data_IF_343002790942
#
_entry.id   IF_343002790942
#
_cell.length_a   1.000
_cell.length_b   1.000
_cell.length_c   1.000
_cell.angle_alpha   90.00
_cell.angle_beta   90.00
_cell.angle_gamma   90.00
#
_symmetry.space_group_name_H-M   'P 1'
#
loop_
_entity.id
_entity.type
_entity.pdbx_description
1 polymer ?
#
# COMPACT_ATOMS: atom_id res chain seq x y z
N UNK A 1 43.01 29.02 36.93
CA UNK A 1 42.98 27.28 37.44
C UNK A 1 41.11 27.59 36.90
N UNK A 2 40.95 27.21 35.34
CA UNK A 2 39.57 27.28 35.37
C UNK A 2 38.84 25.97 35.45
N UNK A 3 37.71 26.02 35.82
CA UNK A 3 36.70 25.05 36.68
C UNK A 3 35.88 24.93 35.23
N UNK A 4 36.22 23.25 35.60
CA UNK A 4 35.11 22.25 34.52
C UNK A 4 33.70 21.83 34.73
N UNK A 5 33.46 22.24 34.18
CA UNK A 5 32.29 22.36 34.33
C UNK A 5 31.58 20.72 33.44
N UNK A 6 30.99 19.57 33.90
CA UNK A 6 30.89 18.17 33.58
C UNK A 6 29.71 18.59 33.01
N UNK A 7 29.49 18.39 31.60
CA UNK A 7 28.34 18.15 31.07
C UNK A 7 27.40 16.59 31.26
N UNK A 8 26.54 16.66 31.37
CA UNK A 8 25.66 15.43 32.57
C UNK A 8 24.48 15.05 30.98
N UNK A 9 25.39 14.11 30.47
CA UNK A 9 24.45 13.32 29.56
C UNK A 9 22.85 13.27 29.70
N UNK A 10 21.92 13.77 28.83
CA UNK A 10 20.70 12.88 29.10
C UNK A 10 20.26 11.90 28.78
N UNK A 11 19.80 11.18 29.49
CA UNK A 11 19.83 9.88 29.20
C UNK A 11 18.39 9.46 28.12
N UNK A 12 18.92 8.64 26.73
CA UNK A 12 17.62 8.66 25.59
C UNK A 12 16.27 8.01 26.89
N UNK A 13 15.18 9.27 25.88
CA UNK A 13 14.10 9.39 26.15
C UNK A 13 13.37 7.84 25.52
N UNK A 14 13.03 7.03 26.75
CA UNK A 14 12.21 5.90 26.33
C UNK A 14 11.25 6.11 25.19
N UNK A 15 11.19 5.43 24.08
CA UNK A 15 10.50 5.04 22.72
C UNK A 15 9.51 4.43 23.25
N UNK A 16 8.12 5.04 23.53
CA UNK A 16 6.78 4.01 24.20
C UNK A 16 6.96 3.33 22.68
N UNK A 17 6.37 2.27 23.14
CA UNK A 17 6.14 1.27 22.63
C UNK A 17 4.87 1.37 21.85
N UNK A 18 4.59 1.66 20.72
CA UNK A 18 3.45 1.75 19.94
C UNK A 18 2.43 0.53 20.69
N UNK A 19 1.29 0.60 20.90
CA UNK A 19 0.28 -0.83 21.26
C UNK A 19 -0.30 -0.84 19.82
N UNK A 20 0.42 -1.69 19.04
CA UNK A 20 -0.27 -2.24 17.53
C UNK A 20 -2.03 -2.78 18.02
N UNK A 21 -2.82 -2.17 17.84
CA UNK A 21 -4.21 -2.47 17.58
C UNK A 21 -4.26 -3.43 16.37
N UNK A 22 -5.35 -4.71 17.14
CA UNK A 22 -5.80 -5.90 16.34
C UNK A 22 -6.13 -6.06 15.02
N UNK A 23 -5.40 -6.33 13.84
CA UNK A 23 -6.42 -6.28 12.52
C UNK A 23 -7.84 -6.08 12.56
N UNK A 24 -8.40 -5.21 11.94
CA UNK A 24 -9.83 -5.54 11.86
C UNK A 24 -10.48 -6.64 11.11
N UNK A 25 -11.57 -7.18 11.63
CA UNK A 25 -12.35 -7.82 10.88
C UNK A 25 -12.70 -7.77 9.17
N UNK A 26 -11.51 -8.18 8.05
CA UNK A 26 -11.91 -7.79 7.01
C UNK A 26 -12.88 -8.32 6.46
N UNK A 27 -13.70 -7.81 5.27
CA UNK A 27 -15.07 -8.63 5.06
C UNK A 27 -14.05 -9.59 4.26
N UNK A 28 -15.08 -10.53 3.65
CA UNK A 28 -14.48 -11.74 2.41
C UNK A 28 -14.08 -11.03 1.24
N UNK A 29 -12.54 -11.84 0.95
CA UNK A 29 -12.50 -11.46 -0.50
C UNK A 29 -13.78 -11.80 -1.82
N UNK A 30 -14.71 -11.91 -1.63
CA UNK A 30 -15.44 -12.82 -2.58
C UNK A 30 -16.58 -11.94 -2.67
N UNK A 31 -17.03 -12.04 -4.15
CA UNK A 31 -16.90 -13.22 -5.65
C UNK A 31 -15.36 -12.15 -5.93
N UNK A 32 -14.66 -13.39 -6.52
CA UNK A 32 -13.53 -12.95 -7.43
C UNK A 32 -13.53 -12.96 -8.61
N UNK A 33 -13.06 -12.14 -9.52
CA UNK A 33 -13.02 -12.23 -10.81
C UNK A 33 -11.62 -13.60 -11.39
N UNK A 34 -12.03 -14.50 -12.36
CA UNK A 34 -11.02 -15.25 -12.81
C UNK A 34 -9.99 -14.06 -13.11
N UNK A 35 -8.52 -15.00 -13.41
CA UNK A 35 -7.13 -14.11 -13.79
C UNK A 35 -7.04 -13.99 -15.39
N UNK A 36 -8.16 -14.93 -15.99
CA UNK A 36 -8.29 -14.98 -17.46
C UNK A 36 -9.14 -13.72 -17.77
N UNK A 37 -10.01 -13.04 -17.33
CA UNK A 37 -10.96 -12.01 -17.85
C UNK A 37 -10.17 -10.77 -17.05
N UNK A 38 -8.80 -10.96 -16.81
CA UNK A 38 -8.27 -9.75 -16.20
C UNK A 38 -6.73 -9.18 -17.01
N UNK A 39 -6.77 -8.15 -17.09
CA UNK A 39 -5.37 -7.83 -17.55
C UNK A 39 -4.60 -6.28 -16.93
N UNK A 40 -3.35 -6.41 -17.03
CA UNK A 40 -2.23 -5.35 -16.68
C UNK A 40 -2.48 -4.36 -18.13
N UNK A 41 -3.18 -3.28 -17.61
CA UNK A 41 -3.02 -1.88 -18.52
C UNK A 41 -1.66 -0.72 -18.38
N UNK A 42 -0.97 -0.62 -19.41
CA UNK A 42 0.03 0.73 -18.80
C UNK A 42 -0.21 1.50 -19.10
N UNK A 43 -0.72 2.66 -18.19
CA UNK A 43 -1.34 3.93 -18.39
C UNK A 43 -0.33 4.76 -18.77
N UNK A 44 1.36 4.38 -18.31
CA UNK A 44 2.35 5.18 -18.26
C UNK A 44 3.33 4.36 -18.22
N UNK A 45 4.29 4.15 -19.70
CA UNK A 45 5.17 4.08 -19.38
C UNK A 45 6.29 3.74 -18.15
N UNK A 46 6.68 2.01 -17.93
CA UNK A 46 7.75 2.15 -16.15
C UNK A 46 7.38 3.13 -14.68
N UNK A 47 6.45 3.45 -15.16
CA UNK A 47 5.76 4.17 -14.22
C UNK A 47 4.00 3.55 -13.60
N UNK A 48 3.08 3.74 -14.63
CA UNK A 48 1.77 3.14 -13.96
C UNK A 48 1.17 2.44 -14.38
N UNK A 49 1.22 0.95 -13.85
CA UNK A 49 0.52 0.19 -14.48
C UNK A 49 -0.75 0.07 -13.40
N UNK A 50 -2.18 -0.85 -14.23
CA UNK A 50 -3.09 -0.34 -14.23
C UNK A 50 -4.23 -1.91 -14.26
N UNK A 51 -4.39 -2.46 -12.81
CA UNK A 51 -5.76 -3.98 -13.10
C UNK A 51 -6.74 -3.30 -12.92
N UNK A 52 -7.72 -3.08 -14.28
CA UNK A 52 -9.01 -3.04 -14.12
C UNK A 52 -9.62 -4.22 -13.76
N UNK A 53 -10.87 -3.93 -13.05
CA UNK A 53 -11.94 -4.46 -12.21
C UNK A 53 -11.35 -5.43 -11.41
N UNK A 54 -10.11 -5.59 -10.74
CA UNK A 54 -10.16 -6.51 -10.27
C UNK A 54 -10.53 -6.72 -8.57
N UNK A 55 -11.53 -6.18 -8.49
CA UNK A 55 -12.62 -6.19 -7.46
C UNK A 55 -13.49 -6.17 -8.35
N UNK A 56 -14.82 -6.95 -7.78
CA UNK A 56 -16.42 -6.69 -8.53
C UNK A 56 -16.77 -5.39 -7.70
N UNK A 57 -17.39 -5.07 -8.86
CA UNK A 57 -18.87 -4.13 -7.90
C UNK A 57 -19.11 -4.04 -6.87
N UNK A 58 -19.92 -5.63 -6.35
CA UNK A 58 -20.37 -6.01 -4.78
C UNK A 58 -19.01 -5.60 -3.65
N UNK A 59 -17.99 -6.45 -4.55
CA UNK A 59 -16.67 -6.65 -3.16
C UNK A 59 -16.57 -4.70 -2.87
N UNK A 60 -15.72 -4.13 -4.01
CA UNK A 60 -15.71 -2.60 -3.82
C UNK A 60 -16.89 -2.10 -2.99
N UNK A 61 -18.40 -2.03 -3.24
CA UNK A 61 -19.14 -1.72 -2.20
C UNK A 61 -19.12 -2.15 -0.61
N UNK A 62 -18.69 -3.28 -0.92
CA UNK A 62 -18.85 -4.00 0.66
C UNK A 62 -17.69 -3.49 1.07
N UNK A 63 -16.20 -3.49 0.63
CA UNK A 63 -14.97 -2.94 1.18
C UNK A 63 -14.91 -1.03 1.70
N UNK A 64 -15.90 -0.58 0.57
CA UNK A 64 -16.06 0.87 0.74
C UNK A 64 -16.94 1.10 2.31
N UNK A 65 -17.81 0.48 2.17
CA UNK A 65 -18.52 0.36 3.61
C UNK A 65 -18.52 0.20 5.13
N UNK A 66 -17.14 -0.82 4.80
CA UNK A 66 -16.62 -1.34 5.61
C UNK A 66 -15.29 -0.50 5.98
N UNK A 67 -14.73 0.00 5.07
CA UNK A 67 -13.15 1.29 5.30
C UNK A 67 -13.57 2.49 5.93
N UNK A 68 -15.24 2.81 5.62
CA UNK A 68 -15.41 4.08 5.82
C UNK A 68 -15.77 3.87 7.59
N UNK A 69 -16.16 2.51 8.08
CA UNK A 69 -16.85 2.59 9.50
C UNK A 69 -15.33 2.24 10.41
N UNK A 70 -13.84 1.96 9.77
CA UNK A 70 -12.50 2.29 10.68
C UNK A 70 -12.72 3.49 11.00
N UNK A 71 -11.89 3.51 12.41
CA UNK A 71 -11.43 4.43 13.42
C UNK A 71 -10.53 5.07 12.68
N UNK A 72 -10.64 5.99 11.65
CA UNK A 72 -9.49 6.69 11.19
C UNK A 72 -9.52 8.13 11.89
N UNK A 73 -8.70 8.48 11.92
CA UNK A 73 -8.12 9.79 12.89
C UNK A 73 -7.61 10.79 11.35
N UNK A 74 -7.90 12.10 11.52
CA UNK A 74 -7.41 13.27 10.53
C UNK A 74 -6.25 13.71 10.90
N UNK A 75 -5.35 13.61 10.11
CA UNK A 75 -4.01 13.96 10.70
C UNK A 75 -4.03 15.64 10.69
N UNK A 76 -2.95 15.89 11.53
CA UNK A 76 -3.08 17.59 11.28
C UNK A 76 -2.25 18.31 10.14
N UNK A 77 -2.66 19.08 9.89
CA UNK A 77 -2.53 20.53 8.50
C UNK A 77 -0.91 20.57 8.50
N UNK A 78 -0.25 20.37 9.87
CA UNK A 78 0.98 20.72 9.98
C UNK A 78 2.18 20.01 9.53
N UNK A 79 2.74 19.80 8.03
CA UNK A 79 3.83 18.90 8.19
C UNK A 79 5.19 18.74 9.39
N UNK A 80 6.06 18.04 9.56
CA UNK A 80 6.95 18.08 9.61
C UNK A 80 8.06 18.44 8.44
N UNK A 81 9.27 19.20 9.01
CA UNK A 81 10.46 19.52 8.27
C UNK A 81 10.48 18.43 6.67
N UNK A 82 10.51 18.49 5.82
CA UNK A 82 10.79 17.83 4.86
C UNK A 82 8.91 17.23 4.90
N UNK A 83 8.25 17.39 5.23
CA UNK A 83 6.94 16.03 4.67
C UNK A 83 5.81 17.35 4.12
N UNK A 84 5.44 16.63 2.94
CA UNK A 84 3.83 17.31 1.84
C UNK A 84 3.19 17.58 3.37
N UNK A 85 2.84 18.79 2.93
CA UNK A 85 1.04 19.45 3.71
C UNK A 85 -0.11 18.28 3.47
N UNK A 86 -0.26 17.51 4.14
CA UNK A 86 -1.25 17.03 4.16
C UNK A 86 -2.71 16.82 5.11
N UNK A 87 -4.33 16.61 4.31
CA UNK A 87 -4.81 16.41 5.41
C UNK A 87 -5.60 15.86 5.14
N UNK A 88 -6.45 14.58 5.77
CA UNK A 88 -7.03 13.67 5.13
C UNK A 88 -7.24 12.90 6.83
N UNK A 89 -8.06 11.47 6.39
CA UNK A 89 -8.69 10.64 7.55
C UNK A 89 -7.79 9.68 6.94
N UNK A 90 -7.06 9.29 8.21
CA UNK A 90 -6.37 7.81 8.00
C UNK A 90 -6.23 6.93 9.08
N UNK A 91 -6.51 5.45 8.45
CA UNK A 91 -6.40 4.21 9.45
C UNK A 91 -4.75 3.50 8.90
N UNK A 92 -4.13 2.64 9.83
CA UNK A 92 -3.12 2.28 9.33
C UNK A 92 -2.67 0.84 10.36
N UNK A 93 -2.47 -0.11 9.97
CA UNK A 93 -2.23 -1.46 10.66
C UNK A 93 -1.46 -2.27 9.91
N UNK A 94 -1.11 -3.31 10.55
CA UNK A 94 0.26 -3.89 10.31
C UNK A 94 -0.84 -5.48 9.90
N UNK A 95 -0.54 -6.20 9.05
CA UNK A 95 -1.62 -7.27 8.41
C UNK A 95 -1.34 -7.99 7.45
N UNK A 96 -0.20 -9.38 7.66
CA UNK A 96 0.12 -9.80 6.64
C UNK A 96 -0.43 -10.63 6.20
N UNK A 97 -1.43 -11.06 7.65
CA UNK A 97 -1.94 -12.40 6.85
C UNK A 97 -3.58 -11.70 5.50
N UNK A 98 -3.74 -10.75 5.85
CA UNK A 98 -4.69 -9.99 4.73
C UNK A 98 -4.05 -9.12 3.99
N UNK A 99 -2.72 -9.21 3.78
CA UNK A 99 -1.94 -8.40 2.38
C UNK A 99 -1.91 -9.90 1.92
N UNK A 100 -1.20 -11.26 1.88
CA UNK A 100 -1.59 -12.23 1.54
C UNK A 100 -2.42 -13.21 0.97
N UNK A 101 -3.50 -12.67 1.88
CA UNK A 101 -5.12 -12.96 1.16
C UNK A 101 -4.96 -12.23 0.33
N UNK A 102 -5.33 -10.69 0.26
CA UNK A 102 -5.19 -9.84 -1.31
C UNK A 102 -4.02 -10.43 -2.35
N UNK A 103 -2.73 -10.75 -1.83
CA UNK A 103 -1.76 -11.17 -2.90
C UNK A 103 -2.04 -12.05 -3.68
N UNK A 104 -2.39 -13.15 -3.20
CA UNK A 104 -2.39 -15.16 -3.68
C UNK A 104 -3.58 -15.46 -3.41
N UNK A 105 -4.57 -14.62 -2.37
CA UNK A 105 -6.24 -15.06 -3.00
C UNK A 105 -6.81 -14.80 -3.94
N UNK A 106 -6.25 -13.65 -4.64
CA UNK A 106 -7.03 -12.74 -5.78
C UNK A 106 -5.96 -13.40 -7.16
N UNK A 107 -6.60 -12.98 -8.06
CA UNK A 107 -6.06 -12.77 -9.38
C UNK A 107 -4.69 -11.77 -9.66
N UNK A 108 -4.17 -10.92 -8.76
CA UNK A 108 -3.02 -9.76 -8.18
C UNK A 108 -1.48 -10.29 -8.70
N UNK A 109 -1.25 -11.36 -8.08
CA UNK A 109 -0.33 -12.34 -7.90
C UNK A 109 0.28 -12.83 -9.10
N UNK A 110 -0.76 -13.76 -9.89
CA UNK A 110 -0.75 -14.45 -10.97
C UNK A 110 -0.22 -13.20 -12.49
N UNK A 111 -1.16 -12.18 -12.46
CA UNK A 111 -0.91 -11.29 -12.97
C UNK A 111 0.18 -10.11 -13.22
N UNK A 112 1.08 -9.63 -11.50
CA UNK A 112 1.79 -8.91 -11.50
C UNK A 112 3.38 -9.95 -11.88
N UNK A 113 3.54 -10.81 -11.26
CA UNK A 113 4.28 -11.93 -12.22
C UNK A 113 4.57 -12.37 -13.04
N UNK A 114 3.35 -12.13 -13.86
CA UNK A 114 3.50 -13.14 -15.15
C UNK A 114 2.98 -14.74 -15.57
N UNK A 115 2.41 -15.07 -14.15
CA UNK A 115 2.48 -16.59 -14.03
C UNK A 115 0.84 -17.06 -14.57
N UNK A 116 0.21 -16.12 -14.82
CA UNK A 116 -0.92 -16.57 -15.63
C UNK A 116 -1.11 -16.94 -17.25
N UNK A 117 0.02 -16.31 -18.02
CA UNK A 117 0.61 -16.32 -19.52
C UNK A 117 0.74 -17.58 -20.42
N UNK A 118 -0.66 -18.64 -19.97
CA UNK A 118 -0.36 -19.87 -21.30
C UNK A 118 -0.48 -18.90 -22.37
N UNK A 119 -0.45 -18.07 -22.94
CA UNK A 119 -0.70 -17.59 -24.89
C UNK A 119 0.69 -16.39 -24.72
N UNK A 120 1.43 -16.66 -25.99
CA UNK A 120 2.14 -15.17 -26.16
C UNK A 120 2.18 -14.48 -26.51
N UNK A 121 0.70 -14.32 -27.18
CA UNK A 121 -0.59 -13.16 -27.64
C UNK A 121 -0.84 -11.76 -27.16
N UNK A 122 -0.91 -11.82 -26.19
CA UNK A 122 -1.91 -10.98 -25.03
C UNK A 122 -1.06 -9.79 -24.13
N UNK A 123 -0.36 -9.37 -25.09
CA UNK A 123 0.76 -8.11 -24.35
C UNK A 123 0.79 -7.93 -23.63
N UNK A 124 1.32 -9.14 -22.89
CA UNK A 124 2.33 -9.27 -20.74
C UNK A 124 3.12 -9.30 -21.28
N UNK A 125 4.41 -8.19 -20.69
CA UNK A 125 5.62 -7.97 -20.64
C UNK A 125 6.40 -9.48 -20.59
N UNK A 126 7.32 -10.07 -21.13
CA UNK A 126 8.19 -11.03 -20.87
C UNK A 126 8.60 -10.97 -19.24
N UNK A 127 8.97 -12.02 -18.49
CA UNK A 127 9.62 -11.71 -17.51
C UNK A 127 10.35 -11.04 -17.16
N UNK A 128 11.48 -10.69 -18.07
CA UNK A 128 12.34 -9.82 -18.19
C UNK A 128 11.87 -8.20 -18.31
N UNK A 129 10.82 -8.45 -18.71
CA UNK A 129 10.20 -6.95 -19.05
C UNK A 129 9.40 -6.76 -17.66
N UNK A 130 8.69 -7.36 -17.05
CA UNK A 130 7.61 -7.16 -15.73
C UNK A 130 8.83 -7.22 -14.66
N UNK A 131 10.31 -7.49 -14.16
CA UNK A 131 11.12 -7.73 -13.73
C UNK A 131 11.82 -6.19 -13.87
N UNK A 132 12.10 -5.77 -14.96
CA UNK A 132 12.53 -4.37 -15.19
C UNK A 132 11.32 -3.20 -14.80
N UNK A 133 10.11 -3.42 -15.03
CA UNK A 133 8.80 -2.64 -14.78
C UNK A 133 8.91 -2.83 -13.37
N UNK A 134 9.02 -3.80 -12.29
CA UNK A 134 8.92 -3.62 -10.69
C UNK A 134 10.12 -3.46 -9.81
N UNK A 135 11.04 -3.17 -10.77
CA UNK A 135 12.80 -2.87 -10.45
C UNK A 135 13.39 -4.13 -9.71
N UNK A 136 12.83 -5.34 -10.11
CA UNK A 136 13.80 -6.49 -9.38
C UNK A 136 12.32 -7.86 -8.84
N UNK A 137 12.40 -8.83 -8.08
CA UNK A 137 11.59 -10.04 -8.54
C UNK A 137 10.72 -9.70 -7.20
N UNK A 138 9.30 -9.33 -7.79
CA UNK A 138 8.70 -9.24 -7.09
C UNK A 138 7.88 -10.46 -5.68
N UNK A 139 8.05 -9.94 -4.28
CA UNK A 139 8.15 -10.81 -3.45
C UNK A 139 6.80 -10.97 -2.53
N UNK A 140 5.35 -9.83 -2.73
CA UNK A 140 4.46 -9.47 -2.45
C UNK A 140 4.02 -8.51 -2.10
N UNK A 141 2.71 -7.92 -1.08
CA UNK A 141 2.02 -6.54 -0.64
C UNK A 141 3.18 -6.55 0.71
N UNK A 142 2.91 -5.18 1.01
CA UNK A 142 3.21 -4.76 1.88
C UNK A 142 2.21 -4.96 2.88
N UNK A 143 2.90 -5.47 4.05
CA UNK A 143 1.80 -6.00 5.36
C UNK A 143 1.00 -4.68 5.97
N UNK A 144 2.35 -3.64 5.61
CA UNK A 144 1.27 -2.35 6.44
C UNK A 144 0.06 -1.51 5.26
N UNK A 145 -0.90 -1.78 6.22
CA UNK A 145 -2.01 -1.32 4.98
C UNK A 145 -2.10 -0.02 5.63
N UNK A 146 -2.62 1.10 4.78
CA UNK A 146 -3.13 2.32 4.75
C UNK A 146 -3.87 2.96 4.11
N UNK A 147 -5.03 3.05 5.12
CA UNK A 147 -5.70 3.48 4.16
C UNK A 147 -5.88 4.90 4.34
N UNK A 148 -6.58 5.81 3.51
CA UNK A 148 -6.65 7.33 3.57
C UNK A 148 -8.45 7.65 2.89
N UNK A 149 -8.98 8.54 3.65
CA UNK A 149 -10.29 9.18 3.13
C UNK A 149 -9.82 10.59 2.86
N UNK A 150 -10.32 11.36 1.92
CA UNK A 150 -10.32 12.23 1.45
C UNK A 150 -12.05 12.97 1.39
N UNK A 151 -12.30 13.91 2.52
CA UNK A 151 -13.56 14.61 2.46
C UNK A 151 -13.35 15.94 1.28
N UNK A 152 -14.37 16.85 1.65
CA UNK A 152 -14.37 18.25 0.50
C UNK A 152 -12.93 18.81 1.10
N UNK A 153 -12.63 19.46 0.47
CA UNK A 153 -11.12 20.56 1.23
C UNK A 153 -10.20 19.56 1.59
N UNK A 154 -10.02 18.51 1.56
CA UNK A 154 -9.20 17.71 2.33
C UNK A 154 -7.69 17.34 0.82
N UNK A 155 -6.45 17.41 1.01
CA UNK A 155 -5.44 17.04 0.32
C UNK A 155 -4.02 16.46 0.68
N UNK A 156 -3.54 16.31 -0.26
CA UNK A 156 -2.18 15.70 0.11
C UNK A 156 -1.25 16.82 -0.52
N UNK A 157 -0.36 17.55 -0.70
CA UNK A 157 0.51 18.10 -1.30
C UNK A 157 1.12 17.67 -2.33
N UNK A 158 1.52 18.25 -3.37
CA UNK A 158 2.49 17.59 -4.24
C UNK A 158 3.98 17.01 -3.48
N UNK A 159 4.08 15.52 -3.77
CA UNK A 159 5.30 15.25 -2.87
C UNK A 159 6.08 14.11 -3.94
N UNK A 160 6.96 13.94 -3.82
CA UNK A 160 8.13 12.56 -4.21
C UNK A 160 7.74 11.78 -3.39
N UNK A 161 6.58 9.72 -4.59
CA UNK A 161 6.91 9.37 -3.54
C UNK A 161 7.82 7.81 -4.38
N UNK A 162 8.90 7.61 -3.89
CA UNK A 162 9.18 5.76 -4.21
C UNK A 162 7.97 5.01 -3.81
N UNK A 163 7.04 4.67 -4.78
CA UNK A 163 6.03 4.07 -4.31
C UNK A 163 6.62 2.42 -4.65
N UNK A 164 6.75 1.98 -3.14
CA UNK A 164 7.07 0.35 -3.73
C UNK A 164 5.34 0.13 -2.41
N UNK A 165 4.41 -0.35 -3.07
CA UNK A 165 3.32 -0.90 -3.03
C UNK A 165 3.96 -2.80 -2.32
N UNK A 166 4.79 -3.02 -2.97
CA UNK A 166 5.54 -4.59 -3.39
C UNK A 166 6.73 -4.52 -2.98
N UNK A 167 6.99 -5.96 -2.28
CA UNK A 167 8.57 -5.91 -1.55
C UNK A 167 9.23 -5.85 -3.07
N UNK A 168 10.07 -5.64 -3.45
CA UNK A 168 11.09 -5.85 -4.49
C UNK A 168 12.65 -6.72 -3.76
N UNK A 169 12.86 -7.61 -4.23
CA UNK A 169 14.67 -7.95 -3.60
C UNK A 169 15.29 -7.66 -4.75
#
# INVERSE_FOLDING_TARGET
MPSKTSKKLAAPAKRKAIVQEPPPNWPPLQPLIPSEDLSLETILEDQIVVVRNLLTPTLCRNYVSFLCSLPLITTPGQPKKDEALRVNDRFQVDDPQFAEALWSGTALKALVTGASSSSPDHGIPHSDALRSLWGGDVLGLNPRLRIYRYGKGQFFGQHCKYILFMFVS
#
